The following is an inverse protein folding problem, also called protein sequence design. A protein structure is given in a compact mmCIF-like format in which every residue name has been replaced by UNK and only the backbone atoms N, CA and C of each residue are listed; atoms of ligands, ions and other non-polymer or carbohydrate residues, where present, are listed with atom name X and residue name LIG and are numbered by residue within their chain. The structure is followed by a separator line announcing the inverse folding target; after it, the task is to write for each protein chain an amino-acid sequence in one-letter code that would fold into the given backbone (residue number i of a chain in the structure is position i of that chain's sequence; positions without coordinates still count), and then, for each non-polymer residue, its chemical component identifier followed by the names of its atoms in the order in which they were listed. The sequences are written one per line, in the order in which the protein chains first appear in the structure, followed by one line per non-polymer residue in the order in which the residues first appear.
data_IF_777843913647
#
_entry.id   IF_777843913647
#
_cell.length_a   1.000
_cell.length_b   1.000
_cell.length_c   1.000
_cell.angle_alpha   90.00
_cell.angle_beta   90.00
_cell.angle_gamma   90.00
#
_symmetry.space_group_name_H-M   'P 1'
#
loop_
_entity.id
_entity.type
_entity.pdbx_description
1 polymer ?
#
# COMPACT_ATOMS: atom_id res chain seq x y z
N UNK A 1 43.33 -17.03 -49.69
CA UNK A 1 42.61 -18.10 -48.47
C UNK A 1 42.17 -17.11 -47.40
N UNK A 2 40.90 -17.54 -47.22
CA UNK A 2 40.07 -16.20 -46.57
C UNK A 2 39.72 -15.85 -45.08
N UNK A 3 39.85 -14.46 -44.58
CA UNK A 3 39.67 -14.43 -43.56
C UNK A 3 38.77 -13.04 -43.03
N UNK A 4 37.80 -12.67 -43.36
CA UNK A 4 36.43 -12.06 -43.11
C UNK A 4 36.57 -11.30 -41.74
N UNK A 5 36.89 -10.66 -40.79
CA UNK A 5 36.66 -10.08 -39.83
C UNK A 5 35.19 -9.53 -39.54
N UNK A 6 34.26 -10.63 -39.45
CA UNK A 6 32.85 -10.23 -39.18
C UNK A 6 32.74 -9.53 -37.64
N UNK A 7 32.90 -8.91 -37.06
CA UNK A 7 32.48 -7.95 -35.94
C UNK A 7 30.68 -7.90 -36.02
N UNK A 8 29.89 -8.98 -34.90
CA UNK A 8 28.70 -9.40 -34.91
C UNK A 8 28.58 -8.01 -33.71
N UNK A 9 27.76 -7.26 -34.04
CA UNK A 9 27.26 -6.16 -33.11
C UNK A 9 25.91 -7.40 -32.69
N UNK A 10 26.08 -7.70 -31.34
CA UNK A 10 25.12 -8.34 -30.79
C UNK A 10 24.35 -7.20 -30.04
N UNK A 11 23.20 -7.14 -30.68
CA UNK A 11 22.29 -6.35 -30.34
C UNK A 11 21.97 -7.01 -29.29
N UNK A 12 21.89 -6.71 -28.03
CA UNK A 12 21.50 -6.44 -26.49
C UNK A 12 20.11 -6.22 -26.90
N UNK A 13 18.71 -7.36 -27.08
CA UNK A 13 17.27 -6.73 -27.65
C UNK A 13 17.18 -6.67 -25.36
N UNK A 14 16.67 -5.54 -25.63
CA UNK A 14 15.71 -5.37 -24.21
C UNK A 14 14.94 -5.73 -24.12
N UNK A 15 15.12 -7.45 -24.13
CA UNK A 15 13.36 -7.63 -23.34
C UNK A 15 13.02 -7.05 -22.45
N UNK A 16 12.08 -5.56 -22.30
CA UNK A 16 11.39 -5.26 -21.39
C UNK A 16 10.75 -6.41 -20.94
N UNK A 17 11.02 -6.69 -19.20
CA UNK A 17 10.10 -8.16 -18.61
C UNK A 17 8.62 -7.54 -18.70
N UNK A 18 8.00 -8.16 -19.97
CA UNK A 18 6.76 -8.54 -19.87
C UNK A 18 6.28 -9.24 -18.48
N UNK A 19 5.50 -7.85 -18.00
CA UNK A 19 4.58 -8.56 -16.28
C UNK A 19 3.43 -8.95 -16.78
N UNK A 20 2.98 -10.22 -16.37
CA UNK A 20 2.05 -10.66 -16.60
C UNK A 20 0.68 -9.51 -16.29
N UNK A 21 -0.14 -10.17 -16.80
CA UNK A 21 -1.73 -9.77 -17.05
C UNK A 21 -2.07 -9.95 -15.18
N UNK A 22 -2.14 -9.10 -14.53
CA UNK A 22 -2.75 -9.59 -13.59
C UNK A 22 -4.75 -9.34 -13.54
N UNK A 23 -4.99 -10.03 -12.18
CA UNK A 23 -6.65 -10.02 -12.50
C UNK A 23 -7.17 -8.11 -11.82
N UNK A 24 -6.34 -7.88 -10.91
CA UNK A 24 -6.73 -7.09 -10.00
C UNK A 24 -5.83 -5.70 -10.25
N UNK A 25 -5.42 -5.79 -10.91
CA UNK A 25 -3.72 -4.21 -11.09
C UNK A 25 -3.51 -4.63 -12.57
N UNK A 26 -3.78 -3.10 -12.82
CA UNK A 26 -2.76 -2.88 -14.38
C UNK A 26 -1.74 -2.21 -14.19
N UNK A 27 -0.60 -2.19 -15.51
CA UNK A 27 0.47 -2.28 -15.34
C UNK A 27 0.78 -1.11 -16.65
N UNK A 28 1.24 -0.50 -16.28
CA UNK A 28 2.41 -0.12 -18.11
C UNK A 28 3.93 0.49 -17.50
N UNK A 29 4.66 0.45 -18.33
CA UNK A 29 6.17 0.75 -18.53
C UNK A 29 6.90 2.21 -19.02
N UNK A 30 7.33 2.80 -19.16
CA UNK A 30 8.01 3.94 -19.84
C UNK A 30 9.05 4.68 -19.36
N UNK A 31 10.37 4.53 -19.83
CA UNK A 31 11.20 5.15 -19.53
C UNK A 31 11.73 4.63 -18.16
N UNK A 32 12.07 3.99 -17.61
CA UNK A 32 12.24 3.41 -15.93
C UNK A 32 11.10 3.56 -14.82
N UNK A 33 10.30 4.15 -15.40
CA UNK A 33 8.88 4.25 -14.46
C UNK A 33 7.76 3.32 -14.82
N UNK A 34 7.41 2.10 -13.96
CA UNK A 34 6.07 1.68 -13.51
C UNK A 34 5.24 2.19 -13.40
N UNK A 35 3.82 2.26 -13.78
CA UNK A 35 2.33 2.86 -13.54
C UNK A 35 1.44 1.66 -13.10
N UNK A 36 1.10 1.55 -11.73
CA UNK A 36 0.65 0.27 -11.14
C UNK A 36 -0.95 1.09 -10.66
N UNK A 37 -1.98 0.61 -11.81
CA UNK A 37 -3.23 1.11 -11.27
C UNK A 37 -3.82 0.12 -10.75
N UNK A 38 -4.81 -0.18 -9.38
CA UNK A 38 -5.14 -0.51 -8.74
C UNK A 38 -6.59 -0.31 -9.10
N UNK A 39 -7.29 -2.10 -9.57
CA UNK A 39 -8.21 -1.74 -9.85
C UNK A 39 -8.85 -3.26 -9.84
N UNK A 40 -8.93 -3.34 -8.55
CA UNK A 40 -10.07 -4.69 -7.91
C UNK A 40 -11.86 -4.56 -8.06
N UNK A 41 -11.88 -5.45 -9.57
CA UNK A 41 -13.27 -5.37 -9.70
C UNK A 41 -14.17 -6.11 -9.14
N UNK A 42 -13.22 -7.16 -8.18
CA UNK A 42 -14.32 -8.14 -7.29
C UNK A 42 -15.41 -7.31 -5.94
N UNK A 43 -14.60 -5.56 -5.73
CA UNK A 43 -14.91 -5.60 -4.96
C UNK A 43 -15.28 -3.70 -5.25
N UNK A 44 -16.95 -3.51 -5.18
CA UNK A 44 -17.04 -2.22 -5.06
C UNK A 44 -16.43 -1.02 -4.72
N UNK A 45 -15.62 -0.98 -3.68
CA UNK A 45 -14.38 -0.37 -2.57
C UNK A 45 -13.35 -0.41 -2.59
N UNK A 46 -12.43 -1.32 -3.72
CA UNK A 46 -11.00 -1.63 -3.79
C UNK A 46 -10.65 -2.41 -2.26
N UNK A 47 -11.18 -3.48 -2.19
CA UNK A 47 -10.84 -3.88 -0.37
C UNK A 47 -9.60 -4.69 -1.09
N UNK A 48 -8.50 -4.73 0.29
CA UNK A 48 -7.32 -5.59 -0.19
C UNK A 48 -8.12 -6.98 0.56
N UNK A 49 -8.44 -7.34 -0.58
CA UNK A 49 -9.30 -9.50 -0.58
C UNK A 49 -8.06 -9.86 -1.20
N UNK A 50 -8.09 -11.20 -1.17
CA UNK A 50 -7.29 -12.14 -1.44
C UNK A 50 -6.85 -12.19 -3.09
N UNK A 51 -7.50 -11.39 -3.71
CA UNK A 51 -7.52 -10.88 -5.23
C UNK A 51 -6.02 -9.94 -5.02
N UNK A 52 -6.49 -8.66 -5.02
CA UNK A 52 -5.51 -8.02 -4.79
C UNK A 52 -4.11 -7.71 -4.31
N UNK A 53 -4.09 -8.70 -3.52
CA UNK A 53 -3.28 -8.77 -2.15
C UNK A 53 -2.35 -9.74 -2.65
N UNK A 54 -2.33 -11.01 -3.66
CA UNK A 54 -1.72 -12.52 -4.53
C UNK A 54 -1.10 -11.32 -5.48
N UNK A 55 -2.30 -10.47 -5.99
CA UNK A 55 -1.65 -10.07 -7.53
C UNK A 55 -0.12 -8.60 -7.27
N UNK A 56 -0.93 -8.06 -5.85
CA UNK A 56 0.66 -7.31 -5.21
C UNK A 56 1.52 -8.08 -5.12
N UNK A 57 1.28 -8.86 -4.53
CA UNK A 57 2.63 -10.03 -4.10
C UNK A 57 3.39 -10.33 -5.07
N UNK A 58 3.12 -10.80 -6.21
CA UNK A 58 3.55 -11.36 -7.35
C UNK A 58 4.20 -10.24 -7.92
N UNK A 59 3.54 -9.06 -7.86
CA UNK A 59 4.11 -7.46 -9.11
C UNK A 59 5.39 -7.31 -7.83
N UNK A 60 5.44 -6.98 -6.22
CA UNK A 60 6.42 -6.65 -5.80
C UNK A 60 7.59 -7.51 -6.04
N UNK A 61 7.58 -8.92 -5.89
CA UNK A 61 8.33 -10.19 -5.45
C UNK A 61 9.22 -9.84 -7.25
N UNK A 62 8.44 -9.77 -8.38
CA UNK A 62 8.98 -9.29 -9.78
C UNK A 62 9.83 -8.30 -9.65
N UNK A 63 9.65 -7.37 -8.47
CA UNK A 63 10.47 -5.55 -8.99
C UNK A 63 11.59 -6.30 -8.19
N UNK A 64 11.58 -6.85 -7.26
CA UNK A 64 13.03 -7.55 -6.15
C UNK A 64 13.63 -8.33 -6.65
N UNK A 65 12.98 -9.54 -7.38
CA UNK A 65 13.92 -10.05 -8.08
C UNK A 65 15.54 -10.01 -8.90
N UNK A 66 15.13 -8.58 -9.22
CA UNK A 66 16.29 -7.95 -10.33
C UNK A 66 17.27 -7.15 -9.63
N UNK A 67 17.22 -7.33 -8.23
CA UNK A 67 17.72 -5.75 -7.13
C UNK A 67 17.85 -4.63 -8.36
N UNK A 68 19.65 -4.33 -7.99
CA UNK A 68 19.49 -2.94 -8.43
C UNK A 68 20.02 -3.00 -9.87
N UNK A 69 19.94 -4.48 -10.64
CA UNK A 69 19.88 -4.70 -11.98
C UNK A 69 18.80 -4.26 -12.88
N UNK A 70 17.18 -3.87 -12.53
CA UNK A 70 16.24 -3.60 -12.75
C UNK A 70 16.05 -2.51 -13.64
N UNK A 71 15.58 -2.27 -14.79
CA UNK A 71 15.68 -1.33 -15.80
C UNK A 71 14.18 -0.52 -15.07
N UNK A 72 13.49 -0.56 -14.43
CA UNK A 72 12.50 0.02 -13.34
C UNK A 72 12.97 0.68 -12.21
N UNK A 73 13.19 2.06 -12.13
CA UNK A 73 13.93 2.91 -11.05
C UNK A 73 12.85 3.55 -10.17
N UNK A 74 11.32 3.79 -10.15
CA UNK A 74 9.94 4.25 -9.74
C UNK A 74 9.24 2.76 -10.27
N UNK A 75 8.28 2.98 -9.35
CA UNK A 75 7.06 2.84 -8.98
C UNK A 75 6.18 3.39 -8.62
N UNK A 76 5.04 3.58 -9.59
CA UNK A 76 3.85 5.03 -9.06
C UNK A 76 2.33 4.20 -9.28
N UNK A 77 1.78 4.07 -7.72
CA UNK A 77 0.61 3.21 -7.34
C UNK A 77 -0.13 4.40 -7.61
N UNK A 78 -1.73 3.98 -8.26
CA UNK A 78 -2.86 5.24 -8.27
C UNK A 78 -4.35 4.13 -7.98
N UNK A 79 -5.17 4.73 -7.92
CA UNK A 79 -6.66 3.61 -8.10
C UNK A 79 -7.43 4.22 -9.01
N UNK A 80 -7.55 2.91 -9.90
CA UNK A 80 -9.06 3.29 -10.77
C UNK A 80 -10.75 3.45 -10.42
N UNK A 81 -10.66 3.33 -8.64
CA UNK A 81 -11.90 3.36 -8.64
C UNK A 81 -11.83 5.31 -7.80
N UNK A 82 -13.38 5.47 -7.96
CA UNK A 82 -13.32 7.06 -8.09
C UNK A 82 -13.54 7.27 -6.21
N UNK A 83 -13.84 6.73 -5.13
CA UNK A 83 -13.40 6.98 -4.14
C UNK A 83 -12.35 6.17 -3.18
N UNK A 84 -12.26 5.15 -3.51
CA UNK A 84 -11.13 4.47 -3.02
C UNK A 84 -9.90 4.45 -3.26
N UNK A 85 -8.78 4.76 -2.62
CA UNK A 85 -7.36 3.96 -2.69
C UNK A 85 -7.48 2.74 -2.95
N UNK A 86 -7.81 2.07 -1.39
CA UNK A 86 -7.68 0.60 -1.04
C UNK A 86 -8.71 0.78 0.39
N UNK A 87 -9.89 0.96 0.57
CA UNK A 87 -11.13 0.71 1.68
C UNK A 87 -9.88 0.70 3.03
N UNK A 88 -9.91 -0.89 3.03
CA UNK A 88 -8.99 -1.51 4.24
C UNK A 88 -9.12 -2.88 3.65
N UNK A 89 -8.88 -3.66 4.47
CA UNK A 89 -8.20 -5.43 4.13
C UNK A 89 -9.93 -5.75 4.00
N UNK A 90 -10.23 -7.13 3.73
CA UNK A 90 -11.26 -8.03 3.38
C UNK A 90 -11.76 -8.17 4.78
N UNK A 91 -12.87 -7.71 5.42
CA UNK A 91 -13.47 -8.19 6.61
C UNK A 91 -13.92 -9.63 7.13
N UNK A 92 -13.91 -10.20 6.00
CA UNK A 92 -13.99 -11.80 5.93
C UNK A 92 -13.17 -12.82 6.13
N UNK A 93 -12.33 -12.24 5.74
CA UNK A 93 -10.82 -12.83 5.78
C UNK A 93 -10.44 -13.16 7.85
N UNK A 94 -10.78 -12.13 8.64
CA UNK A 94 -10.85 -12.13 9.94
C UNK A 94 -12.18 -13.24 10.68
N UNK A 95 -13.23 -12.90 9.79
CA UNK A 95 -14.74 -13.44 10.55
C UNK A 95 -14.63 -15.17 10.19
N UNK A 96 -14.17 -15.44 8.91
CA UNK A 96 -14.08 -16.97 8.70
C UNK A 96 -13.01 -17.38 8.67
N UNK A 97 -11.77 -17.17 9.49
CA UNK A 97 -10.42 -17.58 9.37
C UNK A 97 -9.65 -17.55 8.14
N UNK A 98 -8.15 -17.36 7.90
CA UNK A 98 -7.82 -16.88 6.43
C UNK A 98 -8.06 -17.64 5.43
N UNK A 99 -8.99 -18.23 5.10
CA UNK A 99 -9.12 -19.38 4.08
C UNK A 99 -8.95 -18.48 2.88
N UNK A 100 -8.26 -19.36 2.25
CA UNK A 100 -8.09 -18.65 0.93
C UNK A 100 -6.55 -17.68 0.82
N UNK A 101 -6.26 -17.25 2.16
CA UNK A 101 -4.63 -16.79 2.09
C UNK A 101 -4.00 -17.80 2.87
N UNK A 102 -3.69 -18.51 2.50
CA UNK A 102 -2.56 -19.87 2.69
C UNK A 102 -1.54 -19.09 2.89
N UNK A 103 -0.06 -19.41 3.22
CA UNK A 103 0.58 -18.57 3.59
C UNK A 103 1.27 -18.60 2.16
N UNK A 104 1.47 -18.04 1.12
CA UNK A 104 2.60 -18.04 0.38
C UNK A 104 3.94 -17.82 0.70
N UNK A 105 4.47 -18.35 0.46
CA UNK A 105 6.18 -18.61 0.91
C UNK A 105 7.14 -17.84 0.00
N UNK A 106 7.46 -16.45 0.97
CA UNK A 106 7.78 -15.12 0.54
C UNK A 106 9.50 -15.63 0.52
N UNK A 107 10.39 -15.96 -0.17
CA UNK A 107 11.70 -15.66 0.07
C UNK A 107 11.90 -14.77 0.30
N UNK A 108 11.39 -13.94 0.00
CA UNK A 108 12.65 -12.47 0.94
C UNK A 108 12.03 -12.05 2.65
N UNK A 109 11.12 -12.34 3.07
CA UNK A 109 10.41 -13.02 4.23
C UNK A 109 9.52 -13.75 4.92
N UNK A 110 10.25 -15.25 4.70
CA UNK A 110 10.19 -16.66 5.30
C UNK A 110 9.12 -16.66 6.58
N UNK A 111 9.42 -15.84 6.93
CA UNK A 111 8.76 -15.72 8.89
C UNK A 111 7.91 -14.81 9.24
N UNK A 112 7.70 -13.81 8.17
CA UNK A 112 6.17 -13.11 7.89
C UNK A 112 4.54 -13.53 7.85
N UNK A 113 4.26 -13.21 8.36
CA UNK A 113 2.71 -13.48 7.48
C UNK A 113 2.96 -12.69 6.45
N UNK A 114 1.51 -13.14 5.54
CA UNK A 114 0.84 -12.97 4.08
C UNK A 114 0.76 -11.31 4.31
N UNK A 115 0.71 -10.17 4.41
CA UNK A 115 -0.03 -9.03 4.51
C UNK A 115 1.29 -8.29 4.93
N UNK A 116 1.41 -8.87 5.98
CA UNK A 116 2.86 -7.93 6.85
C UNK A 116 4.16 -8.29 6.04
N UNK A 117 3.92 -9.35 5.39
CA UNK A 117 5.76 -9.48 4.27
C UNK A 117 5.22 -8.56 3.07
N UNK A 118 3.92 -8.21 2.43
CA UNK A 118 3.82 -7.55 1.60
C UNK A 118 4.02 -6.03 1.81
N UNK A 119 3.91 -5.18 2.49
CA UNK A 119 3.72 -4.21 3.13
C UNK A 119 5.26 -4.30 3.44
N UNK A 120 6.09 -4.98 4.28
CA UNK A 120 7.38 -4.95 4.96
C UNK A 120 8.12 -4.62 3.24
N UNK A 121 8.12 -5.79 2.14
CA UNK A 121 8.53 -5.81 0.97
C UNK A 121 8.18 -4.87 -0.25
N UNK A 122 7.40 -4.06 0.27
CA UNK A 122 7.38 -2.66 -0.72
C UNK A 122 8.22 -1.73 0.32
N UNK A 123 8.50 -1.88 1.03
CA UNK A 123 9.28 -0.90 1.84
C UNK A 123 11.14 -1.39 1.89
N UNK A 124 11.01 -2.51 1.02
CA UNK A 124 12.42 -3.54 0.79
C UNK A 124 12.97 -3.03 -0.62
N UNK A 125 12.07 -2.58 -1.83
CA UNK A 125 12.03 -2.14 -2.91
C UNK A 125 13.11 -1.28 -3.21
N UNK A 126 14.24 -1.71 -3.98
CA UNK A 126 15.36 -0.90 -4.61
C UNK A 126 15.09 -0.07 -5.44
N UNK A 127 13.58 -0.21 -5.93
CA UNK A 127 12.97 1.46 -6.81
C UNK A 127 12.20 2.34 -5.61
N UNK A 128 11.99 3.38 -6.09
CA UNK A 128 11.26 4.53 -5.30
C UNK A 128 10.10 4.39 -5.52
N UNK A 129 9.23 4.56 -4.64
CA UNK A 129 7.54 3.89 -4.17
C UNK A 129 6.93 5.41 -4.52
N UNK A 130 6.25 5.66 -5.23
CA UNK A 130 5.25 6.77 -5.14
C UNK A 130 3.88 6.31 -5.44
N UNK A 131 3.13 7.18 -4.06
CA UNK A 131 1.99 7.02 -4.52
C UNK A 131 0.99 7.92 -4.62
N UNK A 132 -0.30 7.93 -5.67
CA UNK A 132 -1.27 8.69 -6.53
C UNK A 132 -2.47 8.87 -5.48
N UNK A 133 -2.77 9.50 -4.59
CA UNK A 133 -3.81 9.64 -3.88
C UNK A 133 -5.25 10.75 -4.14
N UNK A 134 -6.45 9.71 -4.69
CA UNK A 134 -7.53 10.53 -4.89
C UNK A 134 -8.85 10.28 -4.57
N UNK A 135 -8.62 8.90 -3.62
CA UNK A 135 -9.86 8.67 -2.92
C UNK A 135 -9.26 7.95 -1.43
N UNK A 136 -10.17 7.60 -0.31
CA UNK A 136 -10.00 6.92 0.48
C UNK A 136 -9.06 5.73 1.27
N UNK A 137 -8.15 6.07 1.83
CA UNK A 137 -7.45 5.04 2.13
C UNK A 137 -7.79 4.71 3.54
N UNK A 138 -8.11 3.45 4.23
CA UNK A 138 -7.86 3.11 5.64
C UNK A 138 -7.46 2.01 6.10
N UNK A 139 -7.32 1.93 7.47
CA UNK A 139 -6.17 0.43 8.15
C UNK A 139 -5.21 0.55 7.17
N UNK A 140 -5.61 -1.20 6.35
CA UNK A 140 -4.19 -1.41 5.39
C UNK A 140 -4.11 -0.56 4.38
N UNK A 141 -4.84 -0.61 3.86
CA UNK A 141 -5.25 0.89 2.80
C UNK A 141 -4.37 1.91 3.35
N UNK A 142 -4.01 2.49 4.17
CA UNK A 142 -3.19 3.61 4.38
C UNK A 142 -2.40 3.32 5.11
N UNK A 143 -2.14 2.13 5.30
CA UNK A 143 -0.45 0.99 5.92
C UNK A 143 0.25 1.08 4.38
N UNK A 144 -0.70 0.65 3.56
CA UNK A 144 0.14 0.74 2.02
C UNK A 144 0.71 2.09 1.68
N UNK A 145 0.09 3.10 2.25
CA UNK A 145 0.92 4.53 1.71
C UNK A 145 1.67 5.10 2.25
N UNK A 146 1.53 4.07 3.89
CA UNK A 146 2.70 4.49 4.20
C UNK A 146 4.27 3.76 4.44
N UNK A 147 3.55 2.50 3.38
CA UNK A 147 5.15 1.78 3.01
C UNK A 147 5.30 2.16 1.84
N UNK A 148 5.05 3.23 1.70
CA UNK A 148 5.50 3.84 0.09
C UNK A 148 6.38 4.87 0.62
N UNK A 149 7.52 5.38 -0.38
CA UNK A 149 8.63 6.21 -0.25
C UNK A 149 7.87 7.82 0.38
N UNK A 150 7.04 8.02 -0.85
CA UNK A 150 6.31 9.45 -0.87
C UNK A 150 4.71 9.66 -1.34
N UNK A 151 4.30 9.90 -1.05
CA UNK A 151 2.78 9.96 -1.09
C UNK A 151 1.92 11.78 -1.85
N UNK A 152 1.44 11.86 -2.74
CA UNK A 152 0.83 12.58 -3.07
C UNK A 152 -0.92 13.02 -3.34
N UNK A 153 -1.43 13.72 -3.03
CA UNK A 153 -2.86 13.58 -2.48
C UNK A 153 -3.51 14.92 -3.81
N UNK A 154 -4.45 14.35 -3.59
CA UNK A 154 -5.53 15.68 -5.22
C UNK A 154 -6.36 16.31 -3.55
N UNK A 155 -6.31 17.49 -3.76
CA UNK A 155 -7.26 17.79 -2.37
C UNK A 155 -8.48 18.32 -2.81
N UNK A 156 -9.83 17.07 -2.17
CA UNK A 156 -10.68 16.17 -2.41
C UNK A 156 -11.66 15.86 -1.81
N UNK A 157 -12.99 16.22 -1.51
CA UNK A 157 -13.78 14.88 -0.41
C UNK A 157 -13.66 13.67 -0.38
N UNK A 158 -13.03 13.46 -1.20
CA UNK A 158 -12.84 11.71 -1.34
C UNK A 158 -11.57 11.48 -0.43
N UNK A 159 -10.47 12.08 -0.38
CA UNK A 159 -8.98 12.09 0.01
C UNK A 159 -9.35 12.17 1.22
N UNK A 160 -9.97 10.50 2.46
CA UNK A 160 -9.47 10.87 3.57
C UNK A 160 -8.72 9.50 3.88
N UNK A 161 -8.16 9.61 4.97
CA UNK A 161 -7.19 8.53 5.57
C UNK A 161 -7.72 8.57 7.04
N UNK A 162 -7.11 7.31 7.48
CA UNK A 162 -7.14 6.79 8.83
C UNK A 162 -6.83 5.11 8.97
N UNK A 163 -6.84 5.40 10.33
CA UNK A 163 -6.68 3.85 11.04
C UNK A 163 -7.77 3.44 11.36
N UNK A 164 -8.43 2.74 11.32
CA UNK A 164 -9.79 2.65 11.86
C UNK A 164 -9.95 0.85 12.56
N UNK A 165 -9.01 0.32 12.65
CA UNK A 165 -8.60 -1.08 13.17
C UNK A 165 -9.39 -0.80 14.95
N UNK A 166 -9.07 0.20 15.37
CA UNK A 166 -9.13 0.24 17.08
C UNK A 166 -10.88 0.29 17.16
N UNK A 167 -11.03 0.97 15.86
CA UNK A 167 -13.04 1.24 16.23
C UNK A 167 -13.71 -0.34 15.82
N UNK A 168 -12.84 -1.58 15.52
CA UNK A 168 -13.81 -3.26 15.63
C UNK A 168 -12.78 -3.63 16.18
N UNK A 169 -12.43 -3.01 17.21
CA UNK A 169 -11.38 -3.89 18.66
C UNK A 169 -10.35 -4.49 18.06
N UNK A 170 -9.79 -3.78 16.89
CA UNK A 170 -8.21 -4.31 16.67
C UNK A 170 -7.14 -3.54 17.17
N UNK A 171 -6.36 -3.70 16.30
CA UNK A 171 -5.00 -2.16 16.16
C UNK A 171 -4.24 -2.14 14.69
N UNK A 172 -4.02 -1.26 14.09
CA UNK A 172 -3.00 -1.59 12.99
C UNK A 172 -1.70 -2.19 13.23
N UNK A 173 -1.89 -3.26 12.16
CA UNK A 173 -1.16 -4.69 12.19
C UNK A 173 0.19 -4.67 11.11
N UNK A 174 0.51 -3.99 10.21
CA UNK A 174 0.96 -3.78 9.39
C UNK A 174 2.27 -2.50 9.01
N UNK A 175 2.55 -1.65 10.63
CA UNK A 175 3.22 -0.82 10.85
C UNK A 175 2.67 0.73 10.77
N UNK A 176 1.31 0.87 10.53
CA UNK A 176 0.60 1.56 10.89
C UNK A 176 0.92 2.53 11.86
N UNK A 177 0.39 2.26 12.76
CA UNK A 177 1.12 3.01 14.49
C UNK A 177 2.60 3.64 14.24
N UNK A 178 3.53 2.87 13.66
CA UNK A 178 4.90 2.85 13.40
C UNK A 178 5.50 3.77 12.57
N UNK A 179 5.15 3.63 11.22
CA UNK A 179 5.21 4.43 10.25
C UNK A 179 4.55 5.72 10.72
N UNK A 180 3.31 6.00 11.30
CA UNK A 180 2.46 7.03 11.30
C UNK A 180 3.33 8.12 12.39
N UNK A 181 3.66 7.64 13.45
CA UNK A 181 4.35 8.06 14.59
C UNK A 181 5.83 9.51 14.59
N UNK A 182 6.51 8.37 12.98
CA UNK A 182 7.45 8.63 12.61
C UNK A 182 7.47 9.95 11.77
N UNK A 183 6.27 9.83 10.87
CA UNK A 183 5.42 10.76 10.41
C UNK A 183 4.97 12.26 10.88
N UNK A 184 4.10 12.09 11.58
CA UNK A 184 2.90 13.16 11.93
C UNK A 184 3.07 13.53 13.61
N UNK A 185 4.59 12.70 14.42
CA UNK A 185 4.78 12.93 15.81
C UNK A 185 3.92 12.03 16.46
N UNK A 186 4.24 11.84 17.57
CA UNK A 186 3.51 10.63 19.00
C UNK A 186 2.43 11.53 19.03
N UNK A 187 1.62 12.64 19.53
CA UNK A 187 0.71 13.40 20.01
C UNK A 187 -0.36 12.90 18.65
N UNK A 188 -0.44 13.39 17.80
CA UNK A 188 -0.87 13.36 16.64
C UNK A 188 -1.24 11.45 16.66
N UNK A 189 -0.46 10.75 16.38
CA UNK A 189 -0.38 9.65 15.72
C UNK A 189 -1.94 8.92 16.65
N UNK A 190 -1.67 9.17 18.41
CA UNK A 190 -2.41 8.90 19.20
C UNK A 190 -3.87 9.49 19.10
N UNK A 191 -3.70 10.77 18.79
CA UNK A 191 -5.03 11.34 18.39
C UNK A 191 -5.79 10.69 17.29
N UNK A 192 -5.32 10.58 16.11
CA UNK A 192 -5.97 9.67 14.96
C UNK A 192 -6.18 8.46 15.28
N UNK A 193 -5.19 7.36 15.82
CA UNK A 193 -5.40 5.98 15.66
C UNK A 193 -6.47 5.87 16.78
N UNK A 194 -6.34 6.35 17.74
CA UNK A 194 -7.02 6.12 19.28
C UNK A 194 -8.82 6.28 18.82
N UNK A 195 -8.78 7.36 17.94
CA UNK A 195 -10.22 8.16 17.74
C UNK A 195 -10.82 7.29 16.31
N UNK A 196 -10.12 6.48 15.84
CA UNK A 196 -10.26 6.06 14.56
C UNK A 196 -11.18 7.13 13.15
N UNK A 197 -10.48 8.08 13.40
CA UNK A 197 -10.90 9.23 12.63
C UNK A 197 -10.50 9.49 10.98
N UNK A 198 -11.12 10.11 10.57
CA UNK A 198 -10.56 10.65 8.81
C UNK A 198 -10.03 11.63 9.41
N UNK A 199 -8.73 11.95 8.55
CA UNK A 199 -8.42 13.48 8.04
C UNK A 199 -8.49 13.87 6.50
N UNK A 200 -8.16 14.87 6.35
CA UNK A 200 -8.66 15.64 5.19
C UNK A 200 -7.21 15.15 4.16
N UNK A 201 -6.80 15.69 3.04
CA UNK A 201 -5.73 15.67 2.07
C UNK A 201 -4.99 17.26 2.36
N UNK A 202 -5.45 17.74 2.74
CA UNK A 202 -4.75 19.07 3.11
C UNK A 202 -4.35 19.37 4.61
N UNK A 203 -4.95 18.54 5.50
CA UNK A 203 -4.51 18.67 6.96
C UNK A 203 -3.53 17.86 7.04
N UNK A 204 -3.81 16.82 6.33
CA UNK A 204 -2.90 15.60 6.17
C UNK A 204 -1.49 16.35 5.35
N UNK A 205 -1.38 16.70 4.51
CA UNK A 205 0.16 17.81 4.50
C UNK A 205 0.41 18.10 5.55
N UNK A 206 -0.24 19.29 6.34
CA UNK A 206 -0.13 19.92 7.00
C UNK A 206 0.92 19.15 8.32
N UNK A 207 0.95 18.26 8.56
CA UNK A 207 0.83 17.60 9.15
C UNK A 207 2.14 16.40 9.42
N UNK A 208 2.49 16.59 7.58
CA UNK A 208 3.57 15.38 7.70
C UNK A 208 2.90 13.79 7.11
N UNK A 209 1.57 13.99 7.02
CA UNK A 209 1.24 12.11 7.01
C UNK A 209 1.35 12.35 4.99
N UNK A 210 1.16 13.37 4.22
CA UNK A 210 1.24 12.99 2.66
C UNK A 210 2.30 14.42 2.49
N UNK A 211 2.81 14.02 1.67
CA UNK A 211 4.27 14.70 0.56
C UNK A 211 3.34 15.89 0.65
N UNK A 212 2.74 16.35 -0.23
CA UNK A 212 2.11 17.39 -0.89
C UNK A 212 0.69 16.98 -1.09
N UNK A 213 -0.46 18.20 -1.55
CA UNK A 213 -1.86 18.13 -2.06
C UNK A 213 -1.53 19.27 -3.10
N UNK A 214 -3.01 19.20 -4.19
CA UNK A 214 -2.74 19.64 -5.59
C UNK A 214 -4.17 19.83 -5.81
N UNK A 215 -4.33 20.41 -6.15
CA UNK A 215 -6.16 21.24 -6.08
C UNK A 215 -7.03 20.41 -7.71
N UNK A 216 -5.70 20.09 -8.02
CA UNK A 216 -6.35 19.44 -9.81
C UNK A 216 -5.59 18.19 -10.07
N UNK A 217 -6.06 17.26 -10.65
CA UNK A 217 -5.34 15.91 -11.44
C UNK A 217 -4.73 16.01 -12.13
N UNK A 218 -4.61 17.18 -13.04
CA UNK A 218 -3.80 17.03 -14.15
C UNK A 218 -2.45 18.02 -13.34
N UNK A 219 -2.46 18.87 -12.16
CA UNK A 219 -1.74 19.36 -11.83
C UNK A 219 -0.85 18.32 -10.55
N UNK A 220 -2.04 17.13 -10.10
CA UNK A 220 -1.03 16.06 -9.58
C UNK A 220 -0.20 14.91 -10.73
N UNK A 221 -0.80 14.69 -11.74
CA UNK A 221 -0.43 13.81 -12.24
C UNK A 221 0.88 14.73 -13.20
N UNK A 222 0.95 15.46 -13.60
CA UNK A 222 2.21 16.55 -14.29
C UNK A 222 3.32 16.59 -13.27
N UNK A 223 2.70 16.72 -11.83
CA UNK A 223 3.73 16.67 -10.89
C UNK A 223 4.68 15.20 -10.66
N UNK A 224 3.66 14.56 -10.40
CA UNK A 224 4.60 12.67 -10.16
C UNK A 224 5.21 12.86 -11.27
N UNK A 225 4.41 12.58 -12.61
CA UNK A 225 5.59 12.13 -13.95
C UNK A 225 6.88 13.11 -14.22
N UNK A 226 6.87 13.87 -13.55
CA UNK A 226 8.20 15.00 -13.96
C UNK A 226 9.10 14.30 -12.81
N UNK A 227 8.48 14.24 -11.72
CA UNK A 227 9.18 13.59 -10.48
C UNK A 227 9.77 12.02 -10.41
N UNK A 228 9.00 11.37 -11.24
CA UNK A 228 9.26 10.18 -11.82
C UNK A 228 10.37 10.09 -12.71
N UNK A 229 10.35 10.65 -13.56
CA UNK A 229 10.66 10.80 -14.94
C UNK A 229 12.39 11.17 -14.38
N UNK A 230 12.52 12.10 -13.44
CA UNK A 230 13.66 12.66 -13.02
C UNK A 230 14.43 11.61 -11.94
N UNK A 231 13.83 10.93 -11.19
CA UNK A 231 14.02 9.82 -10.35
C UNK A 231 15.18 8.64 -11.27
N UNK A 232 14.36 8.02 -12.17
CA UNK A 232 14.16 7.77 -13.49
C UNK A 232 15.71 7.89 -14.20
N UNK A 233 16.41 9.00 -14.47
CA UNK A 233 17.32 9.02 -15.10
C UNK A 233 18.80 8.42 -14.01
N UNK A 234 18.30 8.30 -12.81
CA UNK A 234 19.44 7.76 -11.86
C UNK A 234 19.80 6.88 -11.77
N UNK A 235 20.87 6.31 -11.55
CA UNK A 235 21.57 5.02 -11.31
C UNK A 235 20.62 4.05 -10.10
N UNK A 236 19.99 3.05 -9.87
CA UNK A 236 18.97 2.38 -9.33
C UNK A 236 19.40 2.21 -8.09
N UNK A 237 20.85 1.80 -7.84
CA UNK A 237 21.61 1.39 -6.85
C UNK A 237 22.18 3.14 -5.90
N UNK A 238 21.76 4.01 -6.36
CA UNK A 238 21.76 5.04 -5.86
C UNK A 238 20.58 5.42 -5.27
N UNK A 239 19.49 5.10 -5.59
CA UNK A 239 18.16 5.10 -5.26
C UNK A 239 17.80 4.41 -4.43
N UNK A 240 18.31 3.01 -4.42
CA UNK A 240 18.35 2.11 -3.11
C UNK A 240 18.91 2.11 -2.28
N UNK A 241 19.84 2.56 -2.05
CA UNK A 241 21.27 2.84 -1.72
C UNK A 241 20.80 4.27 -0.34
N UNK A 242 19.95 5.38 -1.38
CA UNK A 242 19.59 6.33 -0.38
C UNK A 242 18.37 5.82 0.40
N UNK A 243 17.51 5.13 -0.21
CA UNK A 243 16.61 4.69 0.56
C UNK A 243 16.65 3.93 1.59
N UNK A 244 17.88 2.99 1.59
CA UNK A 244 18.42 1.90 2.49
C UNK A 244 18.75 2.55 3.80
N UNK A 245 19.33 3.99 3.97
CA UNK A 245 20.16 4.66 4.47
C UNK A 245 18.91 5.45 5.65
N UNK A 246 17.88 6.20 5.08
CA UNK A 246 16.75 6.46 5.44
C UNK A 246 16.05 5.30 6.33
N UNK A 247 15.83 4.14 5.24
CA UNK A 247 14.63 2.87 6.17
C UNK A 247 15.84 2.87 7.55
N UNK A 248 16.98 2.74 7.55
CA UNK A 248 17.89 2.48 8.62
C UNK A 248 17.60 3.20 10.01
N UNK A 249 16.92 3.95 9.49
CA UNK A 249 16.87 5.31 10.78
C UNK A 249 14.90 5.74 11.08
N UNK A 250 14.03 5.35 10.02
CA UNK A 250 13.07 5.77 10.23
C UNK A 250 11.72 4.63 10.05
N UNK A 251 12.36 3.10 9.73
CA UNK A 251 11.37 2.06 9.56
C UNK A 251 11.55 1.43 11.36
N UNK A 252 9.96 1.12 11.60
CA UNK A 252 10.57 0.13 12.74
C UNK A 252 11.60 -1.42 12.81
N UNK A 253 11.84 -1.22 13.83
CA UNK A 253 13.07 -2.45 13.91
C UNK A 253 11.91 -4.40 13.26
N UNK A 254 12.61 -5.09 12.52
CA UNK A 254 12.23 -5.97 12.14
C UNK A 254 11.24 -7.01 13.18
N UNK A 255 11.76 -7.67 14.04
CA UNK A 255 11.58 -8.34 14.98
C UNK A 255 10.41 -7.36 15.73
N UNK A 256 10.01 -5.96 15.72
CA UNK A 256 9.03 -5.09 16.30
C UNK A 256 8.25 -5.25 15.52
N UNK A 257 8.00 -5.16 14.36
CA UNK A 257 7.09 -5.29 12.97
C UNK A 257 6.57 -6.49 12.73
N UNK A 258 7.65 -7.64 13.06
CA UNK A 258 6.66 -8.60 13.10
C UNK A 258 5.93 -9.38 14.31
N UNK A 259 5.93 -8.63 15.67
CA UNK A 259 5.31 -8.61 16.62
C UNK A 259 4.34 -7.72 16.67
N UNK A 260 3.92 -7.00 15.87
CA UNK A 260 2.90 -5.94 15.81
C UNK A 260 1.82 -6.61 14.68
N UNK A 261 2.35 -7.32 13.89
CA UNK A 261 1.64 -7.89 12.98
C UNK A 261 0.62 -9.52 13.60
N UNK A 262 1.73 -9.94 14.38
CA UNK A 262 1.29 -11.04 15.43
C UNK A 262 -0.10 -10.69 16.42
N UNK A 263 0.40 -9.50 17.53
CA UNK A 263 -0.67 -9.11 18.38
C UNK A 263 -1.79 -8.39 17.65
N UNK A 264 -1.94 -8.19 16.45
CA UNK A 264 -3.35 -8.02 15.52
C UNK A 264 -3.91 -9.03 15.12
N UNK A 265 -3.64 -10.06 14.69
CA UNK A 265 -3.93 -11.09 14.56
C UNK A 265 -4.78 -12.04 15.41
N UNK A 266 -3.49 -12.40 16.15
CA UNK A 266 -3.68 -13.85 17.84
C UNK A 266 -4.94 -12.60 18.37
N UNK A 267 -4.27 -12.11 19.25
CA UNK A 267 -4.80 -11.17 20.18
C UNK A 267 -6.23 -10.75 20.20
N UNK A 268 -6.53 -9.50 19.56
CA UNK A 268 -7.69 -8.61 19.47
C UNK A 268 -8.98 -9.27 18.26
N UNK A 269 -8.39 -9.65 17.25
CA UNK A 269 -9.21 -9.64 15.94
C UNK A 269 -9.70 -11.43 16.22
N UNK A 270 -9.22 -12.13 16.47
CA UNK A 270 -9.56 -13.89 16.03
C UNK A 270 -10.23 -14.07 17.77
N UNK A 271 -9.17 -13.78 18.91
CA UNK A 271 -9.40 -14.53 20.13
C UNK A 271 -10.74 -13.59 20.99
N UNK A 272 -10.50 -12.77 20.86
CA UNK A 272 -11.55 -11.49 21.18
C UNK A 272 -12.78 -11.88 20.94
N UNK A 273 -14.25 -11.95 21.50
CA UNK A 273 -15.34 -12.57 21.12
C UNK A 273 -15.76 -10.93 20.80
N UNK A 274 -15.88 -9.86 21.97
CA UNK A 274 -16.27 -8.79 21.39
C UNK A 274 -15.42 -8.34 19.99
N UNK A 275 -14.20 -8.29 19.53
CA UNK A 275 -13.84 -7.97 17.87
C UNK A 275 -14.37 -9.07 16.95
N UNK A 276 -14.53 -10.09 17.11
CA UNK A 276 -15.52 -10.69 15.96
C UNK A 276 -16.89 -10.58 16.54
N UNK A 277 -18.09 -10.22 17.32
CA UNK A 277 -19.10 -9.80 17.26
C UNK A 277 -18.98 -7.72 16.46
N UNK A 278 -18.03 -7.11 16.39
CA UNK A 278 -17.79 -6.17 15.82
C UNK A 278 -17.58 -5.92 14.54
N UNK A 279 -16.96 -7.08 13.99
CA UNK A 279 -16.72 -7.32 12.75
C UNK A 279 -18.40 -7.61 11.86
N UNK A 280 -18.72 -8.70 12.46
CA UNK A 280 -20.04 -9.18 11.97
C UNK A 280 -21.01 -7.98 11.96
N UNK A 281 -21.31 -7.42 12.73
CA UNK A 281 -21.72 -5.70 12.80
C UNK A 281 -21.37 -5.43 11.83
N UNK A 282 -19.98 -4.83 11.71
CA UNK A 282 -19.91 -4.25 10.15
C UNK A 282 -20.05 -4.47 9.02
N UNK A 283 -19.59 -6.11 8.64
CA UNK A 283 -20.68 -6.68 7.81
C UNK A 283 -21.64 -6.49 7.43
N UNK A 284 -22.97 -6.04 8.58
CA UNK A 284 -24.18 -6.18 8.48
C UNK A 284 -24.70 -4.99 7.88
N UNK A 285 -23.98 -4.20 8.26
CA UNK A 285 -24.03 -2.74 8.08
C UNK A 285 -23.58 -2.19 7.20
N UNK A 286 -22.58 -2.25 6.76
CA UNK A 286 -21.98 -2.28 5.24
C UNK A 286 -22.48 -3.65 4.01
N UNK A 287 -23.66 -3.74 4.25
CA UNK A 287 -24.27 -4.82 3.29
C UNK A 287 -23.08 -5.62 2.85
N UNK A 288 -22.17 -6.02 3.26
CA UNK A 288 -21.02 -7.17 2.93
C UNK A 288 -20.01 -6.14 2.66
N UNK A 289 -19.37 -5.29 2.83
CA UNK A 289 -18.26 -4.50 2.02
C UNK A 289 -18.68 -3.71 1.05
N UNK A 290 -20.12 -3.42 0.71
CA UNK A 290 -20.12 -2.58 -0.35
C UNK A 290 -20.36 -1.38 -0.28
N UNK A 291 -20.11 -0.40 -1.52
CA UNK A 291 -20.08 1.00 -1.17
C UNK A 291 -21.92 1.48 -0.43
N UNK A 292 -21.39 2.26 0.19
CA UNK A 292 -22.35 2.87 0.55
C UNK A 292 -22.39 3.79 1.76
N UNK A 293 -23.29 4.31 2.79
CA UNK A 293 -23.14 5.98 3.74
C UNK A 293 -21.91 5.24 4.76
N UNK A 294 -21.82 3.99 4.77
CA UNK A 294 -20.46 3.53 6.23
C UNK A 294 -19.39 3.37 5.36
N UNK A 295 -18.96 3.05 4.74
CA UNK A 295 -17.81 2.81 3.46
C UNK A 295 -17.72 4.22 3.21
N UNK A 296 -18.65 5.36 3.29
CA UNK A 296 -18.05 6.41 2.35
C UNK A 296 -17.44 7.26 3.81
N UNK A 297 -18.08 7.06 4.58
CA UNK A 297 -17.88 8.31 6.42
C UNK A 297 -18.06 7.43 8.01
N UNK A 298 -16.74 5.99 7.44
CA UNK A 298 -16.63 5.54 8.19
C UNK A 298 -16.55 5.60 9.89
N UNK A 299 -15.48 6.76 10.31
CA UNK A 299 -15.62 7.38 11.62
C UNK A 299 -17.06 7.89 12.21
N UNK A 300 -17.98 8.21 11.38
CA UNK A 300 -19.30 8.51 12.03
C UNK A 300 -20.11 7.50 11.91
N UNK A 301 -20.16 6.59 10.96
CA UNK A 301 -20.86 5.49 11.20
C UNK A 301 -20.75 4.42 12.05
N UNK A 302 -19.10 3.89 12.06
CA UNK A 302 -18.75 3.25 13.20
C UNK A 302 -19.42 2.97 14.64
N UNK A 303 -19.39 4.23 14.94
CA UNK A 303 -20.61 4.67 16.58
C UNK A 303 -21.99 3.70 16.13
N UNK A 304 -22.57 3.22 15.38
CA UNK A 304 -23.95 2.33 15.95
C UNK A 304 -24.06 1.22 15.50
N UNK A 305 -22.57 0.63 15.47
CA UNK A 305 -21.84 -0.86 16.25
C UNK A 305 -21.63 -1.47 17.48
N UNK A 306 -21.53 -0.41 18.18
CA UNK A 306 -21.46 -0.12 19.29
C UNK A 306 -22.62 0.14 19.84
N UNK A 307 -23.96 0.59 19.25
CA UNK A 307 -25.64 0.88 19.88
C UNK A 307 -25.85 -0.80 19.70
#
# INVERSE_FOLDING_TARGET
MVLFFIIAFLCVSVFAAQYPSFGTVKTSTSNGVMHVVLNNTFSEINLLDAHLAFDLANLIARLQVNGTDSDIHVVVFSSANPHFFIAHSDINIFVNGFQGLEPLFDPFTPDMGFLDSLFWNITQLPQATIAIIEGRARAAGNEFLMACDMRFALSSPEVRLAQTEPSVGGNPGTGGGMYLSNLINRGRTFEYLLSATDIDADTAAQIGWVNRVFKTKNALYDYVDKLAKRIAIFPLAGIAGTKQGINAVSRPPRDVYIQDAQDVIVKLLIQSSLGQSLLKKVLKATNNQSIGAFELDWPNQVVQIYK
#
